data_IF_608034955900
#
_entry.id   IF_608034955900
#
_cell.length_a   1.000
_cell.length_b   1.000
_cell.length_c   1.000
_cell.angle_alpha   90.00
_cell.angle_beta   90.00
_cell.angle_gamma   90.00
#
_symmetry.space_group_name_H-M   'P 1'
#
loop_
_entity.id
_entity.type
_entity.pdbx_description
1 polymer ?
#
# COMPACT_ATOMS: atom_id res chain seq x y z
N UNK A 1 -29.93 -8.71 -2.76
CA UNK A 1 -30.04 -7.88 -1.77
C UNK A 1 -28.77 -7.64 -0.94
N UNK A 2 -28.06 -6.89 -0.63
CA UNK A 2 -26.79 -6.90 0.75
C UNK A 2 -27.26 -7.11 1.67
N UNK A 3 -28.30 -7.02 2.44
CA UNK A 3 -28.88 -6.80 3.95
C UNK A 3 -29.21 -8.58 3.38
N UNK A 4 -29.95 -9.02 2.78
CA UNK A 4 -30.17 -10.76 3.10
C UNK A 4 -28.75 -11.33 3.05
N UNK A 5 -27.71 -11.15 2.35
CA UNK A 5 -26.70 -11.86 2.30
C UNK A 5 -25.87 -11.70 3.48
N UNK A 6 -26.04 -10.58 4.19
CA UNK A 6 -25.15 -10.33 5.61
C UNK A 6 -26.20 -10.88 7.16
N UNK A 7 -27.44 -11.00 6.69
CA UNK A 7 -28.37 -11.99 7.50
C UNK A 7 -28.25 -13.09 7.33
N UNK A 8 -27.84 -13.69 5.98
CA UNK A 8 -27.56 -15.16 6.18
C UNK A 8 -26.26 -16.12 6.88
N UNK A 9 -25.43 -15.07 7.03
CA UNK A 9 -24.37 -15.52 7.93
C UNK A 9 -24.60 -15.54 9.20
N UNK A 10 -24.18 -16.98 9.90
CA UNK A 10 -24.01 -17.57 11.43
C UNK A 10 -23.63 -16.92 12.27
N UNK A 11 -22.15 -16.43 11.47
CA UNK A 11 -20.93 -15.74 12.70
C UNK A 11 -21.10 -14.68 12.09
N UNK A 12 -20.07 -13.91 12.62
CA UNK A 12 -19.48 -12.57 12.02
C UNK A 12 -18.32 -12.43 12.52
N UNK A 13 -17.54 -12.05 11.78
CA UNK A 13 -15.88 -11.27 12.92
C UNK A 13 -15.81 -9.91 12.69
N UNK A 14 -15.57 -9.51 13.68
CA UNK A 14 -14.99 -8.22 14.01
C UNK A 14 -12.93 -8.19 13.95
N UNK A 15 -12.76 -7.88 12.98
CA UNK A 15 -11.16 -7.60 13.36
C UNK A 15 -10.85 -6.20 12.94
N UNK A 16 -9.98 -6.04 14.12
CA UNK A 16 -9.11 -4.97 13.72
C UNK A 16 -7.96 -4.79 12.79
N UNK A 17 -7.85 -3.70 12.13
CA UNK A 17 -6.60 -3.16 11.41
C UNK A 17 -5.70 -2.53 12.06
N UNK A 18 -4.75 -3.15 11.73
CA UNK A 18 -3.33 -2.58 12.50
C UNK A 18 -2.25 -1.89 11.68
N UNK A 19 -1.24 -1.18 11.75
CA UNK A 19 -0.36 -0.60 11.33
C UNK A 19 0.59 -0.28 11.98
N UNK A 20 1.49 0.10 11.72
CA UNK A 20 2.72 0.38 12.11
C UNK A 20 3.35 1.69 11.69
N UNK A 21 4.33 2.62 12.39
CA UNK A 21 5.25 3.06 11.79
C UNK A 21 6.27 2.14 10.41
N UNK A 22 6.73 3.20 9.67
CA UNK A 22 7.64 2.54 9.01
C UNK A 22 9.04 1.99 9.27
N UNK A 23 9.63 0.98 9.17
CA UNK A 23 10.56 0.45 9.73
C UNK A 23 11.97 1.52 9.67
N UNK A 24 13.03 1.60 10.35
CA UNK A 24 13.93 2.29 10.19
C UNK A 24 15.08 1.81 9.19
N UNK A 25 15.04 -0.17 9.40
CA UNK A 25 15.60 -0.64 8.13
C UNK A 25 14.62 -1.86 7.94
N UNK A 26 14.94 -2.31 6.91
CA UNK A 26 14.39 -3.83 6.21
C UNK A 26 15.24 -4.54 6.43
N UNK A 27 16.28 -4.75 6.54
CA UNK A 27 17.40 -5.71 6.98
C UNK A 27 18.31 -5.90 8.01
N UNK A 28 18.41 -6.84 8.30
CA UNK A 28 20.11 -7.48 9.42
C UNK A 28 20.56 -8.16 8.87
N UNK A 29 21.88 -8.18 9.23
CA UNK A 29 22.57 -9.12 8.72
C UNK A 29 22.09 -9.53 7.24
N UNK A 30 21.55 -11.24 7.12
CA UNK A 30 21.92 -12.13 6.14
C UNK A 30 20.24 -12.16 5.77
N UNK A 31 19.31 -11.59 6.72
CA UNK A 31 17.74 -11.49 7.03
C UNK A 31 17.59 -10.00 6.51
N UNK A 32 16.38 -10.23 5.17
CA UNK A 32 15.90 -8.92 4.53
C UNK A 32 14.55 -9.30 4.73
N UNK A 33 13.40 -7.99 4.88
CA UNK A 33 12.07 -7.88 4.86
C UNK A 33 11.27 -7.80 3.85
N UNK A 34 10.17 -8.28 3.36
CA UNK A 34 9.00 -7.73 1.96
C UNK A 34 7.57 -7.42 2.80
N UNK A 35 6.99 -7.18 1.85
CA UNK A 35 5.69 -6.80 2.07
C UNK A 35 5.41 -6.79 3.34
N UNK A 36 4.38 -7.06 3.58
CA UNK A 36 3.66 -7.24 5.37
C UNK A 36 4.67 -7.27 6.37
N UNK A 37 6.00 -7.68 6.42
CA UNK A 37 7.16 -8.13 7.39
C UNK A 37 7.77 -6.70 7.82
N UNK A 38 7.79 -6.05 6.29
CA UNK A 38 8.78 -4.85 6.21
C UNK A 38 7.77 -3.49 6.16
N UNK A 39 6.30 -3.29 5.89
CA UNK A 39 5.82 -2.19 5.57
C UNK A 39 4.06 -2.58 6.04
N UNK A 40 3.43 -3.11 7.02
CA UNK A 40 2.15 -3.49 6.59
C UNK A 40 1.22 -2.16 6.53
N UNK A 41 0.44 -2.23 5.86
CA UNK A 41 -0.34 -0.83 5.05
C UNK A 41 -1.52 -1.50 5.55
N UNK A 42 -2.88 -0.52 5.71
CA UNK A 42 -3.97 -0.35 4.99
C UNK A 42 -4.60 -0.42 4.10
N UNK A 43 -5.71 -1.64 4.08
CA UNK A 43 -6.23 -2.29 2.98
C UNK A 43 -6.48 -1.32 1.73
N UNK A 44 -7.09 -0.12 1.86
CA UNK A 44 -8.07 0.74 1.45
C UNK A 44 -7.76 0.85 -0.17
N UNK A 45 -6.10 0.72 -0.58
CA UNK A 45 -5.75 0.70 -1.56
C UNK A 45 -5.44 -0.56 -2.56
N UNK A 46 -5.98 -1.72 -2.10
CA UNK A 46 -5.82 -3.07 -2.06
C UNK A 46 -4.11 -3.42 -2.70
N UNK A 47 -2.79 -2.57 -2.57
CA UNK A 47 -1.85 -2.27 -2.57
C UNK A 47 -0.48 -3.65 -2.02
N UNK A 48 -1.37 -3.92 -0.67
CA UNK A 48 -0.33 -4.91 -0.33
C UNK A 48 0.55 -6.03 -0.56
N UNK A 49 -0.24 -6.37 -1.54
CA UNK A 49 0.13 -8.07 -2.79
C UNK A 49 0.84 -7.58 -3.61
N UNK A 50 0.96 -6.19 -4.23
CA UNK A 50 1.58 -5.11 -5.14
C UNK A 50 2.74 -5.24 -4.72
N UNK A 51 2.77 -4.63 -3.77
CA UNK A 51 3.94 -3.99 -2.72
C UNK A 51 5.06 -5.22 -2.80
N UNK A 52 4.50 -6.49 -2.09
CA UNK A 52 5.44 -7.28 -2.04
C UNK A 52 5.96 -8.26 -3.01
N UNK A 53 4.74 -8.00 -4.31
CA UNK A 53 5.32 -8.44 -5.38
C UNK A 53 6.59 -7.51 -6.08
N UNK A 54 6.56 -6.09 -6.23
CA UNK A 54 7.59 -5.26 -6.40
C UNK A 54 8.77 -5.23 -5.67
N UNK A 55 8.43 -6.10 -4.04
CA UNK A 55 9.85 -5.99 -3.20
C UNK A 55 10.68 -7.36 -3.99
N UNK A 56 9.83 -8.40 -4.08
CA UNK A 56 10.79 -9.67 -4.14
C UNK A 56 11.26 -9.44 -5.50
N UNK A 57 10.88 -8.79 -6.48
CA UNK A 57 11.08 -8.44 -8.12
C UNK A 57 12.43 -7.79 -7.63
N UNK A 58 12.29 -6.51 -7.50
CA UNK A 58 13.32 -5.53 -7.08
C UNK A 58 14.88 -6.21 -6.15
N UNK A 59 14.25 -6.58 -5.15
CA UNK A 59 15.60 -7.63 -4.52
C UNK A 59 16.54 -8.11 -5.60
N UNK A 60 15.42 -9.36 -6.13
CA UNK A 60 16.07 -10.38 -6.61
C UNK A 60 17.28 -9.97 -8.57
N UNK A 61 16.50 -7.98 -9.00
CA UNK A 61 17.28 -7.75 -9.81
C UNK A 61 18.45 -7.64 -8.73
N UNK A 62 18.15 -6.58 -8.07
CA UNK A 62 19.55 -5.89 -7.41
C UNK A 62 20.77 -6.94 -7.07
N UNK A 63 20.31 -7.88 -5.96
CA UNK A 63 21.04 -9.11 -6.32
C UNK A 63 21.74 -9.71 -7.13
N UNK A 64 21.29 -9.79 -8.57
CA UNK A 64 21.81 -9.95 -9.62
C UNK A 64 22.93 -9.27 -9.94
N UNK A 65 22.11 -8.30 -10.34
CA UNK A 65 23.47 -6.63 -10.84
C UNK A 65 24.62 -6.68 -9.66
N UNK A 66 24.51 -6.48 -8.28
CA UNK A 66 25.15 -6.08 -7.67
C UNK A 66 26.15 -7.37 -7.04
N UNK A 67 26.28 -8.79 -7.45
CA UNK A 67 26.59 -9.84 -7.24
C UNK A 67 26.82 -10.18 -5.30
N UNK A 68 26.57 -9.47 -4.61
CA UNK A 68 26.44 -9.24 -2.93
C UNK A 68 25.08 -8.94 -2.38
N UNK A 69 25.03 -9.50 -1.23
CA UNK A 69 24.25 -9.56 -0.50
C UNK A 69 23.80 -7.97 0.37
N UNK A 70 24.57 -7.70 0.68
CA UNK A 70 25.22 -6.25 1.53
C UNK A 70 24.73 -4.95 0.59
N UNK A 71 24.93 -4.80 -0.82
CA UNK A 71 24.55 -4.08 -1.39
C UNK A 71 23.30 -4.03 -2.18
N UNK A 72 22.56 -4.90 -2.19
CA UNK A 72 21.62 -5.76 -2.61
C UNK A 72 20.81 -4.98 -1.93
N UNK A 73 20.75 -5.27 -0.56
CA UNK A 73 19.60 -4.43 0.34
C UNK A 73 20.12 -3.36 0.52
N UNK A 74 21.23 -2.60 0.71
CA UNK A 74 21.43 -0.87 0.71
C UNK A 74 20.39 -0.67 -0.29
N UNK A 75 20.51 -0.71 -1.76
CA UNK A 75 19.90 -0.66 -2.50
C UNK A 75 18.15 -0.71 -2.37
N UNK A 76 18.22 -2.11 -2.32
CA UNK A 76 16.69 -2.77 -1.89
C UNK A 76 16.16 -0.99 -1.38
N UNK A 77 16.27 -1.27 -0.10
CA UNK A 77 15.94 -0.24 1.02
C UNK A 77 15.99 1.19 0.20
N UNK A 78 16.93 1.77 -0.06
CA UNK A 78 16.88 3.06 -0.89
C UNK A 78 15.98 3.33 -1.76
N UNK A 79 15.27 2.23 -2.43
CA UNK A 79 14.48 2.18 -3.44
C UNK A 79 12.84 2.19 -3.18
N UNK A 80 13.17 1.17 -2.31
CA UNK A 80 11.73 0.77 -1.66
C UNK A 80 11.10 1.98 -0.56
N UNK A 81 11.85 1.95 0.03
CA UNK A 81 11.29 3.10 1.30
C UNK A 81 10.34 4.45 0.54
N UNK A 82 10.73 5.02 -0.56
CA UNK A 82 10.03 6.10 -0.68
C UNK A 82 8.78 6.00 -1.91
N UNK A 83 8.86 4.41 -2.08
CA UNK A 83 7.66 3.95 -2.90
C UNK A 83 6.42 3.39 -2.30
N UNK A 84 7.41 2.79 -0.48
CA UNK A 84 6.18 2.14 0.38
C UNK A 84 5.93 3.01 0.69
N UNK A 85 6.12 4.11 1.23
CA UNK A 85 6.10 5.81 1.95
C UNK A 85 4.76 6.60 0.91
N UNK A 86 5.18 6.50 -0.28
CA UNK A 86 3.81 7.02 -0.87
C UNK A 86 3.04 6.39 -0.91
N UNK A 87 2.66 5.05 -1.33
CA UNK A 87 1.55 3.81 -0.99
C UNK A 87 0.67 4.40 0.05
N UNK A 88 1.64 4.16 1.28
CA UNK A 88 1.08 3.96 2.59
C UNK A 88 0.53 5.25 3.09
N UNK A 89 0.98 6.49 2.60
CA UNK A 89 0.29 7.87 2.49
C UNK A 89 -0.95 7.75 1.75
N UNK A 90 -1.29 7.23 0.80
CA UNK A 90 -2.46 7.63 -0.27
C UNK A 90 -3.38 6.49 0.34
N UNK A 91 -3.24 5.29 0.76
CA UNK A 91 -3.95 4.16 1.37
C UNK A 91 -4.42 4.74 2.52
N UNK A 92 -3.42 5.75 3.43
CA UNK A 92 -4.78 6.48 5.16
C UNK A 92 -5.19 7.69 4.12
N UNK A 93 -5.06 8.16 3.31
CA UNK A 93 -6.07 9.29 2.24
C UNK A 93 -7.30 8.54 1.85
N UNK A 94 -7.02 7.45 1.46
CA UNK A 94 -8.23 6.88 0.79
C UNK A 94 -9.54 6.51 1.98
N UNK A 95 -8.67 6.00 3.22
CA UNK A 95 -9.22 6.06 4.23
C UNK A 95 -10.02 6.50 5.04
N UNK A 96 -9.32 7.85 4.75
CA UNK A 96 -10.37 9.58 5.22
C UNK A 96 -11.30 9.59 4.19
N UNK A 97 -11.11 9.43 2.89
CA UNK A 97 -11.74 9.80 2.11
C UNK A 97 -13.33 9.08 1.81
N UNK A 98 -12.96 7.30 2.28
CA UNK A 98 -14.05 6.39 2.30
C UNK A 98 -15.43 6.38 3.55
N UNK A 99 -14.49 7.16 4.64
CA UNK A 99 -15.06 7.68 5.80
C UNK A 99 -16.00 8.78 5.93
N UNK A 100 -16.03 9.88 4.56
CA UNK A 100 -16.78 10.97 5.13
C UNK A 100 -18.29 10.53 5.57
N UNK A 101 -18.59 11.07 6.80
CA UNK A 101 -19.73 11.00 6.86
C UNK A 101 -20.78 11.98 6.63
N UNK A 102 -20.25 13.06 6.32
CA UNK A 102 -21.60 14.54 6.48
C UNK A 102 -21.26 14.67 5.20
N UNK A 103 -22.65 14.81 4.64
CA UNK A 103 -23.45 14.33 3.63
C UNK A 103 -22.94 15.43 1.94
N UNK A 104 -22.66 16.67 2.64
CA UNK A 104 -22.22 17.93 2.10
C UNK A 104 -20.96 17.81 1.28
N UNK A 105 -20.07 17.11 2.68
CA UNK A 105 -19.05 17.04 2.03
C UNK A 105 -18.13 16.03 1.14
N UNK A 106 -19.22 14.60 1.49
CA UNK A 106 -19.46 13.75 0.53
C UNK A 106 -19.57 14.43 -0.68
N UNK A 107 -20.69 14.85 -1.36
CA UNK A 107 -21.01 15.55 -2.72
C UNK A 107 -20.66 16.23 -3.37
N UNK A 108 -19.61 17.37 -2.40
CA UNK A 108 -18.54 17.95 -3.13
C UNK A 108 -16.91 16.94 -3.26
N UNK A 109 -16.69 16.08 -2.74
CA UNK A 109 -15.92 14.86 -2.95
C UNK A 109 -16.29 14.37 -4.44
N UNK A 110 -17.28 13.72 -3.93
CA UNK A 110 -17.52 13.14 -5.52
C UNK A 110 -17.87 13.93 -6.86
N UNK A 111 -18.18 15.47 -6.67
CA UNK A 111 -18.04 16.05 -7.90
C UNK A 111 -17.03 16.70 -8.60
N UNK A 112 -15.89 16.87 -7.36
CA UNK A 112 -14.64 17.06 -7.65
C UNK A 112 -13.79 15.94 -8.08
N UNK A 113 -13.79 14.46 -7.57
CA UNK A 113 -13.87 13.48 -8.27
C UNK A 113 -14.08 13.38 -9.71
N UNK A 114 -15.68 13.58 -9.91
CA UNK A 114 -16.04 13.20 -11.26
C UNK A 114 -15.79 14.80 -12.58
N UNK A 115 -14.95 15.39 -11.77
CA UNK A 115 -14.65 17.05 -13.02
C UNK A 115 -13.36 16.80 -12.63
N UNK A 116 -12.25 16.51 -12.44
CA UNK A 116 -11.14 16.68 -12.27
C UNK A 116 -10.27 14.65 -12.42
N UNK A 117 -9.19 15.27 -12.60
CA UNK A 117 -8.10 14.05 -13.12
C UNK A 117 -7.69 13.74 -12.20
N UNK A 118 -7.86 13.96 -10.92
CA UNK A 118 -7.13 13.42 -9.98
C UNK A 118 -7.17 12.26 -9.40
N UNK A 119 -8.19 11.32 -9.73
CA UNK A 119 -8.38 9.67 -9.95
C UNK A 119 -7.00 9.26 -10.33
N UNK A 120 -7.31 9.90 -12.16
CA UNK A 120 -6.21 9.57 -13.25
C UNK A 120 -5.00 9.16 -12.74
N UNK A 121 -4.58 10.30 -12.35
CA UNK A 121 -3.45 11.16 -12.10
C UNK A 121 -2.87 10.16 -10.39
N UNK A 122 -3.73 10.05 -9.67
CA UNK A 122 -3.28 9.14 -8.59
C UNK A 122 -3.01 7.69 -9.12
N UNK A 123 -3.75 6.93 -9.94
CA UNK A 123 -3.44 5.62 -10.55
C UNK A 123 -2.12 5.30 -11.02
N UNK A 124 -2.36 6.87 -12.15
CA UNK A 124 -0.86 6.63 -12.98
C UNK A 124 0.21 6.71 -12.22
N UNK A 125 0.36 7.26 -10.37
CA UNK A 125 1.59 7.27 -9.59
C UNK A 125 1.40 5.61 -9.21
N UNK A 126 0.60 5.39 -8.86
CA UNK A 126 0.04 3.90 -8.33
C UNK A 126 1.00 2.65 -8.87
N UNK A 127 0.20 2.42 -10.53
CA UNK A 127 0.77 2.00 -11.29
C UNK A 127 2.13 2.04 -12.36
N UNK A 128 2.38 3.19 -12.52
CA UNK A 128 3.34 3.63 -13.62
C UNK A 128 4.80 3.54 -12.60
N UNK A 129 4.77 2.29 -11.72
CA UNK A 129 6.67 2.41 -10.80
C UNK A 129 7.01 1.71 -11.69
N UNK A 130 8.22 2.03 -12.18
CA UNK A 130 9.28 1.40 -12.56
C UNK A 130 10.57 1.75 -11.46
N UNK A 131 11.32 0.51 -12.07
CA UNK A 131 12.55 0.44 -11.35
C UNK A 131 14.10 0.73 -11.45
#
# INVERSE_FOLDING_TARGET
NHKETVYASKKFFRWGIYTRPLLKKYFAKNITLFGDAAHPIVPFLGQGGCLAIEDGYSFTKLLNDSGNIVDAQNSYERIRKPRVKMITRLSKEQAVHNHISNPLLRKTRNFLMSKTPIIEKQMDRIYRFEL
#
